data_IF_818757098826
#
_entry.id   IF_818757098826
#
_cell.length_a   1.000
_cell.length_b   1.000
_cell.length_c   1.000
_cell.angle_alpha   90.00
_cell.angle_beta   90.00
_cell.angle_gamma   90.00
#
_symmetry.space_group_name_H-M   'P 1'
#
loop_
_entity.id
_entity.type
_entity.pdbx_description
1 polymer ?
#
# COMPACT_ATOMS: atom_id res chain seq x y z
N UNK A 1 10.62 -28.57 -0.07
CA UNK A 1 9.47 -28.11 1.13
C UNK A 1 9.29 -26.60 0.95
N UNK A 2 9.97 -25.44 0.69
CA UNK A 2 9.56 -24.56 0.32
C UNK A 2 8.63 -24.02 -0.70
N UNK A 3 8.52 -24.99 -2.10
CA UNK A 3 7.87 -24.14 -3.44
C UNK A 3 6.61 -24.52 -3.17
N UNK A 4 6.44 -25.36 -1.86
CA UNK A 4 4.99 -26.00 -1.89
C UNK A 4 3.58 -24.86 -0.90
N UNK A 5 5.05 -24.71 -0.04
CA UNK A 5 4.31 -23.37 0.90
C UNK A 5 4.24 -21.81 0.05
N UNK A 6 5.13 -21.76 -1.02
CA UNK A 6 5.24 -20.57 -1.98
C UNK A 6 3.73 -20.53 -2.76
N UNK A 7 3.44 -21.23 -2.97
CA UNK A 7 2.45 -21.54 -4.05
C UNK A 7 1.38 -21.62 -3.20
N UNK A 8 1.03 -21.98 -1.81
CA UNK A 8 -0.01 -21.93 -1.26
C UNK A 8 -0.16 -20.31 -0.71
N UNK A 9 0.32 -19.30 -0.35
CA UNK A 9 0.26 -18.22 -0.25
C UNK A 9 0.35 -17.18 -1.21
N UNK A 10 1.45 -17.69 -2.06
CA UNK A 10 1.17 -16.86 -3.33
C UNK A 10 -0.43 -16.96 -3.52
N UNK A 11 -1.58 -18.19 -3.27
CA UNK A 11 -3.33 -18.29 -3.37
C UNK A 11 -3.70 -17.20 -2.72
N UNK A 12 -3.15 -17.00 -1.45
CA UNK A 12 -3.84 -15.73 -0.65
C UNK A 12 -3.03 -14.60 -0.76
N UNK A 13 -1.87 -13.71 -1.13
CA UNK A 13 -0.87 -12.86 -1.19
C UNK A 13 -0.79 -12.37 -2.52
N UNK A 14 -1.07 -11.73 -3.41
CA UNK A 14 -0.53 -11.19 -4.52
C UNK A 14 -0.48 -10.23 -4.17
N UNK A 15 0.87 -9.31 -5.23
CA UNK A 15 1.32 -8.25 -5.28
C UNK A 15 0.34 -7.26 -5.46
N UNK A 16 0.74 -6.36 -4.52
CA UNK A 16 -0.34 -4.68 -4.51
C UNK A 16 -1.72 -5.16 -4.11
N UNK A 17 -1.88 -6.12 -2.94
CA UNK A 17 -2.76 -6.71 -2.06
C UNK A 17 -2.31 -5.38 -0.95
N UNK A 18 -3.55 -4.84 -0.35
CA UNK A 18 -3.90 -4.13 0.74
C UNK A 18 -3.92 -5.26 2.12
N UNK A 19 -2.89 -5.27 2.76
CA UNK A 19 -2.97 -5.92 4.15
C UNK A 19 -2.48 -5.09 5.31
N UNK A 20 -3.01 -5.23 6.35
CA UNK A 20 -2.65 -4.78 7.28
C UNK A 20 -1.82 -5.32 8.55
N UNK A 21 -0.56 -5.45 9.19
CA UNK A 21 0.19 -6.01 9.83
C UNK A 21 -1.15 -6.07 11.63
N UNK A 22 -1.16 -7.19 11.98
CA UNK A 22 -1.55 -7.54 13.32
C UNK A 22 -1.50 -6.75 14.32
N UNK A 23 -2.44 -5.76 15.29
CA UNK A 23 -1.88 -4.98 16.02
C UNK A 23 -1.21 -5.85 17.39
N UNK A 24 -1.67 -7.18 17.62
CA UNK A 24 -1.43 -7.85 18.70
C UNK A 24 0.52 -7.87 18.08
N UNK A 25 1.11 -7.35 19.29
CA UNK A 25 2.89 -7.68 19.63
C UNK A 25 2.99 -8.79 19.80
N UNK A 26 2.73 -9.42 21.07
CA UNK A 26 2.77 -10.92 21.38
C UNK A 26 2.84 -11.72 20.03
N UNK A 27 1.24 -11.97 19.45
CA UNK A 27 1.06 -12.86 18.65
C UNK A 27 1.88 -12.71 17.74
N UNK A 28 2.32 -11.22 16.92
CA UNK A 28 3.08 -11.14 15.64
C UNK A 28 4.78 -11.51 16.40
N UNK A 29 5.23 -11.36 17.49
CA UNK A 29 6.63 -11.91 18.16
C UNK A 29 7.04 -13.55 17.93
N UNK A 30 5.91 -14.08 18.09
CA UNK A 30 5.45 -15.65 18.36
C UNK A 30 5.46 -16.36 17.01
N UNK A 31 4.73 -15.43 16.01
CA UNK A 31 4.27 -15.77 14.68
C UNK A 31 5.25 -15.78 13.54
N UNK A 32 6.71 -14.99 14.32
CA UNK A 32 7.54 -14.34 13.21
C UNK A 32 8.61 -15.61 13.64
N UNK A 33 8.34 -16.11 14.51
CA UNK A 33 9.64 -17.38 15.18
C UNK A 33 10.09 -17.97 13.64
N UNK A 34 10.99 -18.48 12.62
CA UNK A 34 11.46 -19.06 11.86
C UNK A 34 11.18 -18.14 10.50
N UNK A 35 10.40 -16.87 10.61
CA UNK A 35 9.71 -16.45 9.84
C UNK A 35 10.75 -14.82 9.33
N UNK A 36 11.76 -14.72 9.53
CA UNK A 36 12.61 -13.76 9.83
C UNK A 36 12.35 -13.16 11.10
N UNK A 37 12.03 -13.50 11.98
CA UNK A 37 12.14 -13.18 13.82
C UNK A 37 11.53 -11.88 13.81
N UNK A 38 11.46 -11.47 15.12
CA UNK A 38 11.05 -10.55 15.56
C UNK A 38 12.31 -9.25 15.68
N UNK A 39 11.92 -7.57 15.14
CA UNK A 39 12.42 -6.73 14.96
C UNK A 39 11.73 -5.75 16.02
N UNK A 40 12.20 -5.02 17.06
CA UNK A 40 11.64 -3.92 17.79
C UNK A 40 11.56 -2.80 16.85
N UNK A 41 11.66 -2.44 15.87
CA UNK A 41 11.18 -1.44 14.94
C UNK A 41 10.00 -1.96 14.42
N UNK A 42 9.49 -3.13 14.25
CA UNK A 42 8.37 -3.57 13.73
C UNK A 42 7.14 -3.57 14.47
N UNK A 43 7.50 -2.70 15.44
CA UNK A 43 6.35 -2.10 16.89
C UNK A 43 6.02 -0.88 15.93
N UNK A 44 6.39 -0.36 15.16
CA UNK A 44 6.19 1.10 14.47
C UNK A 44 5.31 0.66 13.34
N UNK A 45 5.17 -0.54 12.78
CA UNK A 45 4.24 -1.45 11.82
C UNK A 45 3.11 -1.51 12.21
N UNK A 46 3.14 -2.04 13.83
CA UNK A 46 1.24 -2.80 14.05
C UNK A 46 0.46 -2.23 13.91
N UNK A 47 -0.74 -2.89 13.32
CA UNK A 47 -2.01 -2.32 12.97
C UNK A 47 -2.01 -1.26 11.80
N UNK A 48 -0.57 -0.73 11.03
CA UNK A 48 -0.65 -0.41 10.19
C UNK A 48 -0.53 -1.08 8.53
N UNK A 49 -1.56 -0.22 7.42
CA UNK A 49 -1.44 -0.69 6.04
C UNK A 49 -0.34 -0.98 5.49
N UNK A 50 -0.14 -1.78 4.18
CA UNK A 50 0.92 -1.33 3.37
C UNK A 50 0.27 -2.99 2.42
N UNK A 51 1.52 -2.81 1.60
CA UNK A 51 0.91 -3.73 0.15
C UNK A 51 2.28 -4.37 -0.06
N UNK A 52 1.38 -5.64 -0.75
CA UNK A 52 2.52 -6.94 -0.60
C UNK A 52 3.11 -6.35 -1.98
N UNK A 53 4.61 -6.54 -1.58
CA UNK A 53 5.62 -6.68 -2.93
C UNK A 53 5.93 -7.72 -3.15
N UNK A 54 5.42 -8.77 -2.78
CA UNK A 54 5.86 -10.43 -3.00
C UNK A 54 5.92 -11.35 -2.19
N UNK A 55 5.55 -12.41 -2.39
CA UNK A 55 5.86 -13.44 -1.73
C UNK A 55 6.83 -13.88 -1.85
N UNK A 56 7.67 -14.73 -0.53
CA UNK A 56 9.23 -15.20 -0.91
C UNK A 56 9.43 -16.36 -0.11
N UNK A 57 9.79 -17.22 -0.05
CA UNK A 57 10.20 -18.20 0.91
C UNK A 57 8.69 -18.39 2.33
N UNK A 58 7.47 -18.82 1.79
CA UNK A 58 6.95 -19.00 2.48
C UNK A 58 6.30 -17.26 3.41
N UNK A 59 6.89 -16.75 2.81
CA UNK A 59 6.90 -15.76 3.69
C UNK A 59 5.96 -14.10 3.05
N UNK A 60 5.53 -12.78 3.56
CA UNK A 60 4.51 -11.95 2.43
C UNK A 60 5.70 -10.98 2.95
N UNK A 61 6.26 -10.33 1.41
CA UNK A 61 7.13 -9.19 1.84
C UNK A 61 5.95 -7.95 1.63
N UNK A 62 6.21 -7.23 2.79
CA UNK A 62 5.14 -5.58 2.68
C UNK A 62 6.04 -4.92 2.90
N UNK A 63 5.75 -3.56 2.26
CA UNK A 63 5.70 -2.14 2.39
C UNK A 63 5.03 -1.63 2.77
N UNK A 64 5.14 -1.27 4.21
CA UNK A 64 3.98 -0.48 5.12
C UNK A 64 4.21 1.44 4.47
N UNK A 65 2.78 1.81 5.12
CA UNK A 65 2.56 3.21 4.56
C UNK A 65 3.67 4.18 5.84
N UNK A 66 4.65 3.64 6.43
CA UNK A 66 5.42 4.35 7.38
C UNK A 66 6.41 3.91 6.53
N UNK A 67 6.84 3.42 5.21
CA UNK A 67 7.86 3.01 4.53
C UNK A 67 8.76 2.23 5.11
N UNK A 68 8.39 1.10 6.27
CA UNK A 68 9.18 0.22 6.35
C UNK A 68 8.95 -1.14 5.79
N UNK A 69 9.66 -1.57 5.46
CA UNK A 69 9.60 -3.22 4.64
C UNK A 69 9.89 -4.33 5.90
N UNK A 70 8.81 -5.37 5.65
CA UNK A 70 9.19 -6.20 6.32
C UNK A 70 8.73 -7.71 4.91
N UNK A 71 9.61 -8.84 5.77
CA UNK A 71 9.37 -10.22 5.19
C UNK A 71 8.03 -10.71 6.77
N UNK A 72 6.91 -11.25 6.31
CA UNK A 72 6.58 -11.58 7.57
C UNK A 72 5.86 -12.74 7.21
N UNK A 73 5.60 -13.56 7.97
CA UNK A 73 4.27 -14.61 8.32
C UNK A 73 3.27 -14.35 7.41
N UNK A 74 2.51 -14.87 6.67
CA UNK A 74 0.91 -14.77 6.29
C UNK A 74 0.52 -14.79 7.38
N UNK A 75 0.22 -15.57 8.42
CA UNK A 75 -0.42 -15.30 9.36
C UNK A 75 -1.00 -13.63 10.49
N UNK A 76 0.08 -13.37 10.14
CA UNK A 76 0.33 -11.86 10.54
C UNK A 76 -0.36 -10.68 10.29
N UNK A 77 -0.72 -11.45 9.00
CA UNK A 77 -1.32 -10.18 7.91
C UNK A 77 -2.91 -10.37 7.94
N UNK A 78 -3.86 -9.05 7.51
CA UNK A 78 -5.15 -9.02 7.81
C UNK A 78 -5.42 -8.67 6.51
N UNK A 79 -5.70 -9.15 5.50
CA UNK A 79 -6.10 -8.83 4.19
C UNK A 79 -7.01 -7.42 4.34
N UNK A 80 -6.96 -6.81 3.32
CA UNK A 80 -8.01 -5.67 3.03
C UNK A 80 -8.93 -6.11 2.18
N UNK A 81 -10.48 -6.41 2.24
CA UNK A 81 -10.99 -6.84 1.20
C UNK A 81 -11.70 -6.02 0.62
N UNK A 82 -11.88 -5.20 1.08
CA UNK A 82 -11.94 -3.43 0.64
C UNK A 82 -11.54 -3.08 -0.80
N UNK A 83 -11.27 -3.56 -1.80
CA UNK A 83 -10.80 -3.20 -3.23
C UNK A 83 -11.46 -1.87 -3.68
N UNK A 84 -11.10 -0.73 -3.57
CA UNK A 84 -11.46 0.17 -4.36
C UNK A 84 -12.53 0.81 -3.61
N UNK A 85 -13.03 0.70 -2.11
CA UNK A 85 -14.19 1.50 -1.47
C UNK A 85 -13.46 2.67 -1.42
N UNK A 86 -14.47 4.02 -1.32
CA UNK A 86 -13.57 5.11 -0.68
C UNK A 86 -13.14 5.99 -2.00
N UNK A 87 -12.79 5.56 -2.92
CA UNK A 87 -12.47 6.68 -4.14
C UNK A 87 -12.82 7.81 -4.34
N UNK A 88 -14.42 7.59 -3.87
CA UNK A 88 -15.40 8.56 -4.33
C UNK A 88 -15.32 10.09 -2.98
N UNK A 89 -15.29 9.20 -2.15
CA UNK A 89 -14.88 10.31 -0.70
C UNK A 89 -12.83 10.25 -0.43
N UNK A 90 -12.64 10.66 -1.64
CA UNK A 90 -11.28 10.56 -1.38
C UNK A 90 -10.72 12.05 -0.80
N UNK A 91 -9.89 12.46 -0.08
CA UNK A 91 -9.33 14.05 0.66
C UNK A 91 -8.20 14.19 0.64
N UNK A 92 -7.59 15.30 0.68
CA UNK A 92 -6.23 15.56 0.36
C UNK A 92 -5.75 15.32 1.92
N UNK A 93 -4.83 14.31 2.23
CA UNK A 93 -3.65 13.83 2.93
C UNK A 93 -3.93 11.97 2.87
N UNK A 94 -5.03 12.03 1.81
CA UNK A 94 -5.20 10.08 1.56
C UNK A 94 -3.80 9.67 1.01
N UNK A 95 -3.14 8.58 1.09
CA UNK A 95 -2.42 7.64 1.00
C UNK A 95 -2.97 6.53 0.06
N UNK A 96 -2.36 6.64 -1.05
CA UNK A 96 -2.78 6.20 -2.60
C UNK A 96 -1.71 5.43 -3.25
N UNK A 97 -2.59 4.64 -4.14
CA UNK A 97 -2.08 3.53 -5.13
C UNK A 97 -2.02 3.85 -6.04
N UNK A 98 -1.29 4.33 -7.18
CA UNK A 98 -1.62 4.44 -8.92
C UNK A 98 -1.54 2.90 -9.34
N UNK A 99 -2.72 2.91 -9.80
CA UNK A 99 -3.15 1.00 -10.17
C UNK A 99 -1.82 0.90 -10.87
N UNK A 100 -1.37 -0.56 -11.04
CA UNK A 100 -0.59 -1.09 -11.70
C UNK A 100 -0.78 -1.88 -12.95
N UNK A 101 -1.30 -0.70 -13.70
CA UNK A 101 -2.07 -1.17 -15.02
C UNK A 101 -0.83 -0.91 -16.04
N UNK A 102 -1.18 -1.66 -17.34
CA UNK A 102 0.01 -0.83 -18.75
C UNK A 102 -0.54 0.35 -18.93
N UNK A 103 0.68 1.36 -19.37
CA UNK A 103 0.76 2.60 -19.74
C UNK A 103 -0.44 2.94 -20.70
N UNK A 104 -1.24 1.92 -21.66
CA UNK A 104 -1.73 1.83 -22.55
C UNK A 104 -2.95 2.26 -21.90
N UNK A 105 -3.26 1.39 -21.14
CA UNK A 105 -4.68 1.19 -20.13
C UNK A 105 -4.92 2.42 -19.72
N UNK A 106 -3.66 2.93 -18.75
CA UNK A 106 -3.77 4.42 -18.01
C UNK A 106 -3.53 5.65 -18.68
N UNK A 107 -2.97 5.69 -20.24
CA UNK A 107 -3.82 6.53 -21.17
C UNK A 107 -5.42 6.46 -20.84
N UNK A 108 -5.49 5.04 -21.70
CA UNK A 108 -7.15 5.28 -21.77
C UNK A 108 -7.78 6.01 -20.92
N UNK A 109 -7.63 5.59 -19.45
CA UNK A 109 -8.46 6.35 -18.35
C UNK A 109 -8.01 7.74 -17.89
N UNK A 110 -6.89 8.08 -18.62
CA UNK A 110 -6.68 9.51 -18.66
C UNK A 110 -7.54 10.33 -19.91
N UNK A 111 -7.96 9.75 -20.58
CA UNK A 111 -8.52 10.52 -21.68
C UNK A 111 -9.62 11.52 -20.91
N UNK A 112 -9.30 12.40 -21.42
CA UNK A 112 -10.39 13.64 -20.85
C UNK A 112 -10.44 14.16 -19.41
N UNK A 113 -9.53 14.07 -18.87
CA UNK A 113 -8.86 13.77 -17.46
C UNK A 113 -8.15 14.27 -16.99
N UNK A 114 -7.02 15.10 -17.84
CA UNK A 114 -6.00 15.74 -17.70
C UNK A 114 -5.07 15.77 -18.60
N UNK A 115 -5.47 14.18 -19.40
CA UNK A 115 -4.75 13.66 -20.44
C UNK A 115 -3.30 12.67 -19.52
N UNK A 116 -2.62 12.49 -20.39
CA UNK A 116 -0.99 11.69 -20.20
C UNK A 116 0.06 12.56 -20.47
N UNK A 117 1.05 12.51 -19.48
CA UNK A 117 2.23 13.07 -19.70
C UNK A 117 3.59 12.53 -19.72
N UNK A 118 4.66 12.92 -20.11
CA UNK A 118 5.72 11.76 -20.12
C UNK A 118 6.69 11.96 -18.43
N UNK A 119 6.50 10.64 -18.13
CA UNK A 119 6.88 10.00 -16.66
C UNK A 119 6.02 10.13 -15.85
N UNK A 120 4.75 9.93 -16.56
CA UNK A 120 3.58 9.45 -15.47
C UNK A 120 3.49 7.79 -15.59
N UNK A 121 4.46 7.79 -16.41
CA UNK A 121 4.41 5.83 -16.27
C UNK A 121 4.90 5.59 -15.26
N UNK A 122 6.20 6.21 -14.74
CA UNK A 122 6.89 5.50 -13.93
C UNK A 122 6.30 5.65 -12.40
N UNK A 123 5.22 6.30 -11.88
CA UNK A 123 3.99 6.14 -10.86
C UNK A 123 3.40 4.95 -10.70
N UNK A 124 3.21 4.32 -12.19
CA UNK A 124 2.27 3.12 -11.92
C UNK A 124 2.52 1.96 -11.08
N UNK A 125 1.58 1.32 -10.18
CA UNK A 125 2.22 0.56 -9.20
C UNK A 125 2.98 1.06 -7.89
N UNK A 126 3.17 2.54 -7.86
CA UNK A 126 3.88 3.23 -6.80
C UNK A 126 2.49 4.09 -5.71
N UNK A 127 2.91 4.19 -4.65
CA UNK A 127 2.21 4.87 -3.74
C UNK A 127 2.16 6.48 -3.97
N UNK A 128 1.60 7.34 -3.18
CA UNK A 128 1.27 9.00 -3.32
C UNK A 128 0.63 9.07 -2.30
N UNK A 129 0.64 10.44 -2.27
CA UNK A 129 -0.43 11.31 -0.78
C UNK A 129 -1.41 12.24 -1.89
N UNK A 130 -2.77 12.18 -1.93
CA UNK A 130 -3.20 13.31 -2.56
C UNK A 130 -3.39 14.83 -1.86
N UNK A 131 -2.82 15.62 -2.98
CA UNK A 131 -2.65 17.03 -2.80
C UNK A 131 -3.89 17.69 -3.08
N UNK A 132 -4.87 17.30 -3.68
CA UNK A 132 -5.83 17.67 -4.01
C UNK A 132 -6.87 16.89 -4.64
N UNK A 133 -8.22 16.93 -4.58
CA UNK A 133 -9.23 16.27 -5.05
C UNK A 133 -10.24 17.83 -6.08
N UNK A 134 -10.17 17.40 -7.46
CA UNK A 134 -10.41 18.13 -8.31
C UNK A 134 -11.22 18.08 -8.56
N UNK A 135 -12.62 18.95 -9.02
CA UNK A 135 -13.69 18.89 -9.87
C UNK A 135 -13.94 17.70 -10.71
N UNK A 136 -14.68 16.92 -10.80
CA UNK A 136 -15.58 15.60 -11.61
C UNK A 136 -14.81 14.42 -11.35
N UNK A 137 -13.75 13.63 -12.01
CA UNK A 137 -13.36 11.80 -12.01
C UNK A 137 -11.73 12.41 -11.12
N UNK A 138 -11.57 13.53 -11.20
CA UNK A 138 -9.65 13.67 -10.95
C UNK A 138 -9.34 14.41 -9.89
N UNK A 139 -8.39 13.96 -9.52
CA UNK A 139 -7.19 14.21 -8.14
C UNK A 139 -6.00 14.53 -8.44
N UNK A 140 -5.67 15.22 -7.70
CA UNK A 140 -3.68 15.43 -7.99
C UNK A 140 -3.34 14.86 -6.88
N UNK A 141 -2.67 13.88 -7.30
CA UNK A 141 -1.24 13.14 -6.28
C UNK A 141 0.14 13.23 -5.92
N UNK A 142 0.62 13.47 -5.25
CA UNK A 142 2.36 13.48 -5.43
C UNK A 142 3.41 12.21 -5.13
N UNK A 143 3.53 11.74 -6.33
CA UNK A 143 4.38 10.56 -6.41
C UNK A 143 6.02 10.71 -6.17
N UNK A 144 6.69 10.33 -5.43
CA UNK A 144 8.06 10.55 -5.54
C UNK A 144 8.53 12.21 -5.64
N UNK A 145 7.59 12.70 -5.00
CA UNK A 145 7.86 14.07 -4.77
C UNK A 145 7.73 15.08 -6.15
N UNK A 146 6.97 14.30 -7.48
CA UNK A 146 6.26 15.01 -8.54
C UNK A 146 4.90 14.41 -8.28
N UNK A 147 3.95 15.95 -8.71
CA UNK A 147 2.89 16.10 -8.57
C UNK A 147 2.13 15.77 -9.97
N UNK A 148 1.11 14.79 -10.26
CA UNK A 148 0.46 14.77 -11.48
C UNK A 148 -1.21 14.75 -11.29
N UNK A 149 -2.11 15.00 -11.93
CA UNK A 149 -3.67 15.04 -11.96
C UNK A 149 -3.94 13.17 -12.59
N UNK A 150 -4.82 12.71 -11.98
CA UNK A 150 -4.98 10.84 -11.86
C UNK A 150 -6.38 11.39 -12.24
N UNK A 151 -7.25 10.49 -13.03
CA UNK A 151 -8.94 9.88 -12.96
C UNK A 151 -8.83 8.97 -11.77
N UNK A 152 -9.46 9.55 -10.96
CA UNK A 152 -10.24 8.31 -9.95
C UNK A 152 -9.88 6.67 -10.22
N UNK A 153 -10.09 6.31 -11.42
CA UNK A 153 -10.15 5.38 -11.71
C UNK A 153 -8.96 4.58 -11.77
N UNK A 154 -7.73 5.44 -12.23
CA UNK A 154 -6.25 4.73 -11.66
C UNK A 154 -5.99 5.13 -10.00
N UNK A 155 -6.62 5.48 -9.58
CA UNK A 155 -6.04 5.67 -8.15
C UNK A 155 -6.92 4.03 -6.75
N UNK A 156 -6.04 3.38 -6.23
CA UNK A 156 -6.56 2.50 -5.09
C UNK A 156 -6.27 3.15 -3.32
N UNK A 157 -7.43 3.91 -2.95
CA UNK A 157 -6.95 3.65 -1.78
C UNK A 157 -6.37 3.14 -0.84
N UNK A 158 -5.01 3.34 -0.26
CA UNK A 158 -4.60 2.29 0.92
C UNK A 158 -4.59 2.59 2.04
N UNK A 159 -4.94 4.09 2.56
CA UNK A 159 -4.90 4.38 3.84
C UNK A 159 -5.38 5.93 3.73
N UNK A 160 -6.41 5.82 5.04
CA UNK A 160 -6.66 7.45 5.11
C UNK A 160 -5.95 8.50 5.88
N UNK A 161 -6.18 9.56 5.46
CA UNK A 161 -5.22 10.53 5.97
C UNK A 161 -5.10 10.50 7.68
N UNK A 162 -6.43 10.20 8.69
CA UNK A 162 -6.62 10.37 9.64
C UNK A 162 -5.87 9.22 10.63
N UNK A 163 -5.74 7.93 9.81
CA UNK A 163 -4.56 6.88 10.11
C UNK A 163 -3.00 6.93 9.31
N UNK A 164 -2.78 7.62 8.83
CA UNK A 164 -1.52 8.32 7.88
C UNK A 164 -0.91 8.86 9.65
N UNK A 165 -1.86 10.19 9.47
CA UNK A 165 -1.32 11.29 10.91
C UNK A 165 -0.69 9.72 12.60
N UNK A 166 -2.09 9.14 12.40
CA UNK A 166 -1.63 8.54 13.88
C UNK A 166 -0.07 7.28 13.58
N UNK A 167 0.17 7.04 12.32
CA UNK A 167 1.46 6.45 11.96
C UNK A 167 2.74 7.71 12.09
N UNK A 168 2.14 8.47 11.52
CA UNK A 168 3.39 9.87 11.69
C UNK A 168 3.68 10.25 13.40
N UNK A 169 2.43 10.14 13.87
CA UNK A 169 2.82 10.44 16.07
C UNK A 169 3.70 9.15 16.47
N UNK A 170 3.49 8.01 16.09
CA UNK A 170 3.73 6.94 16.80
C UNK A 170 5.63 6.90 16.56
N UNK A 171 6.15 7.31 15.06
CA UNK A 171 7.45 7.43 14.83
C UNK A 171 8.02 8.46 15.56
N UNK A 172 7.42 9.56 15.91
CA UNK A 172 7.99 10.89 16.68
C UNK A 172 8.13 10.53 18.41
N UNK A 173 6.95 9.96 18.74
CA UNK A 173 7.22 9.57 20.37
C UNK A 173 8.47 8.25 20.57
N UNK A 174 9.12 7.70 19.65
CA UNK A 174 9.91 6.73 19.65
C UNK A 174 11.63 7.57 19.40
N UNK A 175 11.26 8.37 18.67
CA UNK A 175 12.92 9.44 19.05
C UNK A 175 13.18 10.27 19.68
#
# INVERSE_FOLDING_TARGET
MGKHRDVAVEGLFKKYDIVKLSDEEEIVKLLQEGHGGWNERMKLSLGVKGLVNRVEFGNVRVEFVNSDTWALNPEVLIKDEEEGTGIDDLETGDFVLIRPVSEQEARVLQQDHGGWAAGMEKSLGHTGIVKDVLPGSKVKVEVSQQPWVYNKSLITLVCKKEEMVRVLLRRQSTM
#
